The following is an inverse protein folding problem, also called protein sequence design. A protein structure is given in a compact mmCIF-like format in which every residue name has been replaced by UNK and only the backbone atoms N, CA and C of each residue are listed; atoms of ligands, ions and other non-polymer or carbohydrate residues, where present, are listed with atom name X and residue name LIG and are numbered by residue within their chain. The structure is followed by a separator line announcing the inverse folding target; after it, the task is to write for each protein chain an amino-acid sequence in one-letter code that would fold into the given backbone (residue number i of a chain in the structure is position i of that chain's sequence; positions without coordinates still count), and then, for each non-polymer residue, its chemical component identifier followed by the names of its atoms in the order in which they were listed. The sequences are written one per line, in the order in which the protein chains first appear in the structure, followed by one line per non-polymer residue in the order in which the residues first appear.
data_IF_641085981260
#
_entry.id   IF_641085981260
#
_cell.length_a   1.000
_cell.length_b   1.000
_cell.length_c   1.000
_cell.angle_alpha   90.00
_cell.angle_beta   90.00
_cell.angle_gamma   90.00
#
_symmetry.space_group_name_H-M   'P 1'
#
loop_
_entity.id
_entity.type
_entity.pdbx_description
1 polymer ?
#
# COMPACT_ATOMS: atom_id res chain seq x y z
N UNK A 1 12.28 -16.88 -0.20
CA UNK A 1 13.96 -16.38 0.39
C UNK A 1 13.94 -16.69 1.42
N UNK A 2 14.56 -17.58 2.03
CA UNK A 2 14.84 -17.67 3.87
C UNK A 2 15.11 -16.27 4.54
N UNK A 3 14.49 -16.03 5.23
CA UNK A 3 14.60 -15.19 6.39
C UNK A 3 15.35 -15.50 7.31
N UNK A 4 15.68 -16.02 7.97
CA UNK A 4 16.60 -16.60 9.22
C UNK A 4 14.89 -16.15 10.36
N UNK A 5 14.34 -16.78 9.81
CA UNK A 5 12.70 -16.62 11.31
C UNK A 5 13.20 -17.06 12.21
N UNK A 6 13.03 -16.04 13.71
CA UNK A 6 13.28 -16.18 14.90
C UNK A 6 11.62 -17.04 14.72
N UNK A 7 11.53 -18.47 15.59
CA UNK A 7 10.34 -18.74 16.21
C UNK A 7 10.19 -17.97 18.07
N UNK A 8 9.04 -17.51 18.13
CA UNK A 8 9.06 -16.90 19.26
C UNK A 8 7.72 -17.20 20.07
N UNK A 9 7.59 -18.30 21.14
CA UNK A 9 7.00 -18.96 21.24
C UNK A 9 6.08 -17.91 22.27
N UNK A 10 4.89 -17.63 22.57
CA UNK A 10 4.24 -16.81 23.52
C UNK A 10 3.59 -17.68 24.49
N UNK A 11 3.38 -17.78 25.98
CA UNK A 11 3.22 -18.64 27.01
C UNK A 11 1.58 -18.02 27.72
N UNK A 12 1.26 -16.65 26.73
CA UNK A 12 0.09 -15.96 27.46
C UNK A 12 -0.86 -15.60 26.02
N UNK A 13 -2.00 -15.01 26.45
CA UNK A 13 -2.81 -14.60 25.30
C UNK A 13 -2.06 -13.16 24.79
N UNK A 14 -1.52 -13.42 23.81
CA UNK A 14 -0.92 -12.12 23.08
C UNK A 14 -1.34 -11.41 21.69
N UNK A 15 -1.94 -10.15 21.86
CA UNK A 15 -1.72 -9.84 20.29
C UNK A 15 -0.51 -8.50 20.40
N UNK A 16 0.26 -9.46 19.34
CA UNK A 16 1.22 -8.51 18.48
C UNK A 16 0.75 -7.23 17.67
N UNK A 17 -0.49 -7.11 17.14
CA UNK A 17 -1.32 -6.03 16.57
C UNK A 17 -0.98 -4.87 17.20
N UNK A 18 -0.77 -5.06 18.54
CA UNK A 18 -0.38 -4.03 19.62
C UNK A 18 0.56 -2.70 19.34
N UNK A 19 2.03 -3.83 18.79
CA UNK A 19 3.05 -3.01 17.98
C UNK A 19 3.40 -2.97 16.77
N UNK A 20 2.16 -3.45 15.91
CA UNK A 20 2.34 -3.29 14.19
C UNK A 20 1.16 -2.77 13.84
N UNK A 21 0.39 -1.51 14.75
CA UNK A 21 -0.59 -0.76 13.79
C UNK A 21 0.17 0.69 14.06
N UNK A 22 -0.44 1.27 13.06
CA UNK A 22 0.75 2.83 12.69
C UNK A 22 -0.40 3.68 12.14
N UNK A 23 -0.35 5.00 12.76
CA UNK A 23 -1.57 5.87 11.81
C UNK A 23 -0.73 6.14 10.38
N UNK A 24 -1.43 6.01 9.76
CA UNK A 24 -1.16 6.45 8.37
C UNK A 24 -1.38 7.99 7.88
N UNK A 25 0.13 8.57 7.89
CA UNK A 25 -0.17 9.92 7.52
C UNK A 25 0.17 10.45 6.19
N UNK A 26 0.76 9.90 5.60
CA UNK A 26 1.29 9.67 4.11
C UNK A 26 1.90 8.74 3.40
N UNK A 27 1.21 8.69 2.10
CA UNK A 27 1.31 7.71 1.35
C UNK A 27 2.41 8.06 0.13
N UNK A 28 3.73 7.66 -0.79
CA UNK A 28 4.19 8.25 -1.83
C UNK A 28 4.91 7.20 -2.05
N UNK A 29 5.20 8.08 -3.54
CA UNK A 29 5.75 7.04 -4.53
C UNK A 29 7.45 7.46 -5.14
N UNK A 30 8.39 6.76 -6.09
CA UNK A 30 8.87 7.78 -6.62
C UNK A 30 9.06 7.16 -8.16
N UNK A 31 8.80 8.25 -8.51
CA UNK A 31 8.89 7.79 -10.35
C UNK A 31 10.44 8.04 -11.04
N UNK A 32 10.94 8.67 -10.49
CA UNK A 32 12.95 8.46 -11.25
C UNK A 32 13.63 8.52 -10.49
N UNK A 33 13.67 8.36 -9.25
CA UNK A 33 14.88 7.94 -8.66
C UNK A 33 14.42 6.75 -7.37
N UNK A 34 15.39 6.21 -6.49
CA UNK A 34 14.74 5.42 -5.41
C UNK A 34 14.53 5.97 -4.36
N UNK A 35 13.26 5.69 -3.85
CA UNK A 35 12.53 6.27 -2.40
C UNK A 35 13.58 6.97 -1.47
N UNK A 36 14.81 6.65 -1.14
CA UNK A 36 15.59 6.62 -0.24
C UNK A 36 16.18 8.25 -0.60
N UNK A 37 16.65 8.24 -1.90
CA UNK A 37 17.21 9.51 -2.73
C UNK A 37 16.17 10.36 -2.75
N UNK A 38 14.83 10.07 -2.89
CA UNK A 38 13.53 11.06 -3.43
C UNK A 38 13.19 11.80 -1.81
N UNK A 39 13.85 10.79 -0.34
CA UNK A 39 13.27 11.02 0.93
C UNK A 39 14.19 11.88 1.91
N UNK A 40 15.60 11.37 1.52
CA UNK A 40 16.44 12.14 2.54
C UNK A 40 17.59 13.28 2.14
N UNK A 41 17.50 12.85 0.46
CA UNK A 41 18.26 13.92 -0.10
C UNK A 41 17.75 15.04 -0.65
N UNK A 42 16.48 15.78 -1.30
CA UNK A 42 15.79 16.58 -1.50
C UNK A 42 14.86 16.91 -1.02
N UNK A 43 14.82 17.37 0.70
CA UNK A 43 14.00 17.80 2.16
C UNK A 43 12.75 17.72 1.81
N UNK A 44 12.02 16.65 1.52
CA UNK A 44 10.82 16.05 0.98
C UNK A 44 9.95 16.78 1.59
N UNK A 45 8.80 17.73 1.11
CA UNK A 45 8.13 18.28 1.37
C UNK A 45 6.79 17.75 2.53
N UNK A 46 6.39 16.22 2.27
CA UNK A 46 5.51 15.69 2.72
C UNK A 46 6.49 15.30 4.16
N UNK A 47 7.41 14.97 4.05
CA UNK A 47 7.60 14.61 5.40
C UNK A 47 8.21 15.71 6.38
N UNK A 48 8.44 17.36 5.59
CA UNK A 48 8.19 18.11 6.51
C UNK A 48 7.25 18.55 6.70
N UNK A 49 6.07 18.33 6.23
CA UNK A 49 4.70 18.94 6.77
C UNK A 49 4.65 18.26 7.72
N UNK A 50 4.47 16.80 7.74
CA UNK A 50 4.18 15.86 9.22
C UNK A 50 5.16 16.30 10.26
N UNK A 51 6.31 16.61 10.21
CA UNK A 51 7.44 16.86 11.37
C UNK A 51 7.03 18.14 11.97
N UNK A 52 6.51 19.34 10.79
CA UNK A 52 6.06 20.12 11.64
C UNK A 52 4.76 20.61 11.95
N UNK A 53 3.56 19.98 11.62
CA UNK A 53 2.07 19.97 11.80
C UNK A 53 1.85 18.26 12.54
N UNK A 54 2.49 17.46 12.75
CA UNK A 54 2.01 16.37 13.18
C UNK A 54 1.80 16.05 14.65
N UNK A 55 1.00 15.97 15.32
CA UNK A 55 1.22 15.30 16.94
C UNK A 55 1.48 14.16 17.47
N UNK A 56 2.36 13.86 18.15
CA UNK A 56 3.36 12.94 18.75
C UNK A 56 2.19 12.14 19.83
N UNK A 57 1.92 11.28 19.87
CA UNK A 57 1.08 10.24 20.71
C UNK A 57 1.31 10.29 21.83
N UNK A 58 2.92 9.66 22.61
CA UNK A 58 3.56 10.00 23.37
C UNK A 58 3.43 11.65 24.02
N UNK A 59 3.74 11.69 25.17
CA UNK A 59 3.59 12.73 25.94
C UNK A 59 5.23 12.88 26.04
N UNK A 60 5.46 14.25 25.93
CA UNK A 60 7.05 14.84 25.88
C UNK A 60 7.72 14.53 24.41
N UNK A 61 7.18 13.48 23.78
CA UNK A 61 7.92 13.07 22.60
C UNK A 61 8.37 14.22 21.77
N UNK A 62 9.14 14.02 20.29
CA UNK A 62 8.73 14.91 19.37
C UNK A 62 8.47 14.00 18.05
N UNK A 63 7.64 14.38 16.97
CA UNK A 63 6.91 13.89 16.15
C UNK A 63 8.79 12.95 15.15
N UNK A 64 9.64 13.34 15.62
CA UNK A 64 10.69 12.63 14.81
C UNK A 64 10.88 11.49 15.40
N UNK A 65 10.39 11.06 16.74
CA UNK A 65 10.88 10.26 17.55
C UNK A 65 10.12 8.98 17.01
N UNK A 66 9.10 9.30 16.70
CA UNK A 66 7.83 8.41 16.26
C UNK A 66 7.13 7.95 14.88
N UNK A 67 8.25 8.58 14.02
CA UNK A 67 8.28 8.83 12.62
C UNK A 67 8.46 7.50 11.81
N UNK A 68 7.76 6.65 11.47
CA UNK A 68 7.99 4.95 10.68
C UNK A 68 8.03 5.39 9.64
N UNK A 69 8.87 5.07 8.81
CA UNK A 69 8.93 5.13 7.07
C UNK A 69 9.08 3.67 6.65
N UNK A 70 7.89 3.31 5.94
CA UNK A 70 7.75 1.81 5.47
C UNK A 70 8.20 2.25 3.77
N UNK A 71 9.29 1.06 3.40
CA UNK A 71 9.22 1.02 2.16
C UNK A 71 8.82 -0.01 1.58
N UNK A 72 8.02 -0.31 0.59
CA UNK A 72 7.59 -1.78 0.06
C UNK A 72 7.89 -1.88 -1.41
N UNK A 73 7.89 -3.27 -1.98
CA UNK A 73 8.64 -3.59 -2.57
C UNK A 73 7.44 -4.38 -3.62
N UNK A 74 6.79 -4.58 -4.42
CA UNK A 74 5.91 -4.75 -5.60
C UNK A 74 5.87 -6.36 -5.19
N UNK A 75 4.84 -7.64 -4.90
CA UNK A 75 4.90 -9.04 -4.84
C UNK A 75 3.62 -9.20 -6.06
N UNK A 76 3.94 -9.91 -6.81
CA UNK A 76 2.33 -10.17 -7.63
C UNK A 76 2.10 -10.98 -8.62
N UNK A 77 1.11 -12.08 -8.96
CA UNK A 77 1.01 -12.21 -9.63
C UNK A 77 0.11 -12.29 -10.67
N UNK A 78 -0.83 -12.74 -11.69
CA UNK A 78 -1.16 -12.60 -12.52
C UNK A 78 -1.99 -13.92 -12.90
N UNK A 79 -3.59 -13.08 -13.16
CA UNK A 79 -4.05 -15.22 -13.16
C UNK A 79 -4.53 -14.49 -14.89
N UNK A 80 -4.35 -15.57 -16.55
CA UNK A 80 -4.75 -14.92 -16.82
C UNK A 80 -6.36 -16.20 -17.42
N UNK A 81 -7.29 -15.96 -17.95
CA UNK A 81 -8.37 -16.78 -18.01
C UNK A 81 -8.77 -16.85 -19.69
N UNK A 82 -7.97 -17.87 -20.89
CA UNK A 82 -8.04 -17.76 -22.24
C UNK A 82 -9.10 -18.58 -22.70
N UNK A 83 -9.99 -18.28 -23.46
CA UNK A 83 -10.88 -18.96 -24.36
C UNK A 83 -10.64 -19.43 -25.39
N UNK A 84 -9.76 -18.29 -26.13
CA UNK A 84 -9.52 -18.68 -27.31
C UNK A 84 -7.72 -18.61 -27.94
N UNK A 85 -7.58 -19.07 -28.73
CA UNK A 85 -6.11 -18.98 -29.16
C UNK A 85 -5.55 -17.33 -29.06
N UNK A 86 -6.32 -16.43 -29.96
CA UNK A 86 -6.05 -14.94 -29.73
C UNK A 86 -5.89 -14.22 -28.01
N UNK A 87 -7.05 -14.53 -27.53
CA UNK A 87 -6.87 -14.47 -25.92
C UNK A 87 -5.35 -15.02 -25.40
N UNK A 88 -5.22 -16.07 -25.64
CA UNK A 88 -3.45 -17.02 -24.84
C UNK A 88 -2.75 -16.20 -25.82
N UNK A 89 -2.73 -15.59 -26.89
CA UNK A 89 -1.55 -15.02 -27.40
C UNK A 89 -1.23 -13.48 -26.91
N UNK A 90 -2.17 -13.29 -26.72
CA UNK A 90 -2.32 -11.61 -26.25
C UNK A 90 -2.10 -11.38 -24.65
N UNK A 91 -2.39 -12.74 -23.62
CA UNK A 91 -2.39 -12.10 -22.55
C UNK A 91 -1.37 -13.14 -21.85
N UNK A 92 -0.76 -14.00 -22.56
CA UNK A 92 0.14 -15.22 -21.80
C UNK A 92 1.94 -14.13 -22.24
N UNK A 93 1.93 -13.07 -22.88
CA UNK A 93 2.63 -12.41 -22.93
C UNK A 93 2.69 -10.95 -21.91
N UNK A 94 1.53 -10.73 -21.61
CA UNK A 94 1.50 -9.38 -20.78
C UNK A 94 2.35 -9.16 -19.33
N UNK A 95 2.68 -8.03 -19.24
CA UNK A 95 3.67 -7.50 -18.36
C UNK A 95 3.49 -6.16 -18.54
N UNK A 96 2.90 -6.30 -17.18
CA UNK A 96 2.88 -4.76 -16.50
C UNK A 96 3.99 -4.02 -16.36
N UNK A 97 4.17 -2.51 -16.55
CA UNK A 97 5.14 -2.00 -16.36
C UNK A 97 5.19 -1.68 -14.23
N UNK A 98 6.30 -2.09 -13.80
CA UNK A 98 6.04 -1.75 -12.43
C UNK A 98 5.53 -0.40 -11.94
N UNK A 99 6.10 0.36 -12.53
CA UNK A 99 6.24 1.67 -12.28
C UNK A 99 4.69 2.63 -12.73
N UNK A 100 3.84 1.95 -12.88
CA UNK A 100 2.34 1.44 -13.30
C UNK A 100 1.24 0.97 -12.07
N UNK A 101 2.23 0.01 -12.05
CA UNK A 101 1.06 -0.70 -10.27
C UNK A 101 1.58 -0.20 -9.02
N UNK A 102 2.93 0.96 -9.07
CA UNK A 102 3.31 1.58 -7.92
C UNK A 102 2.24 2.88 -7.97
N UNK A 103 2.33 3.41 -8.90
CA UNK A 103 1.43 4.61 -8.98
C UNK A 103 -0.07 4.51 -9.16
N UNK A 104 -0.58 3.32 -9.90
CA UNK A 104 -2.01 3.22 -9.02
C UNK A 104 -2.39 2.71 -8.24
N UNK A 105 -1.29 1.83 -7.03
CA UNK A 105 -1.55 1.33 -5.60
C UNK A 105 -1.40 2.71 -4.93
N UNK A 106 -0.63 3.54 -5.16
CA UNK A 106 -0.27 4.96 -4.81
C UNK A 106 -2.03 5.74 -4.50
N UNK A 107 -2.34 5.85 -5.58
CA UNK A 107 -3.58 6.51 -6.13
C UNK A 107 -4.76 5.82 -5.20
N UNK A 108 -4.96 4.44 -5.44
CA UNK A 108 -6.08 3.09 -4.05
C UNK A 108 -5.85 3.67 -2.94
N UNK A 109 -4.81 3.90 -2.14
CA UNK A 109 -4.29 4.03 -0.76
C UNK A 109 -4.71 5.68 -0.36
N UNK A 110 -4.49 6.40 -1.17
CA UNK A 110 -4.48 7.53 -0.56
C UNK A 110 -6.08 7.75 -0.64
N UNK A 111 -6.45 7.54 -1.25
CA UNK A 111 -8.16 7.42 -2.24
C UNK A 111 -8.99 6.79 -1.20
N UNK A 112 -8.97 5.50 -1.17
CA UNK A 112 -9.82 4.80 0.10
C UNK A 112 -8.86 4.91 1.61
N UNK A 113 -8.19 4.81 1.84
CA UNK A 113 -7.60 5.09 3.21
C UNK A 113 -7.81 6.80 3.77
N UNK A 114 -7.94 7.70 2.76
CA UNK A 114 -8.12 9.61 2.73
C UNK A 114 -7.11 9.56 3.93
N UNK A 115 -5.78 9.35 3.52
CA UNK A 115 -4.55 9.97 4.46
C UNK A 115 -4.33 11.32 4.55
N UNK A 116 -3.89 11.73 5.75
CA UNK A 116 -4.01 13.15 6.67
C UNK A 116 -3.29 14.46 5.57
N UNK A 117 -2.03 13.91 5.38
CA UNK A 117 -1.07 14.95 4.74
C UNK A 117 -0.52 14.72 3.08
N UNK A 118 -1.45 13.69 2.51
CA UNK A 118 -1.72 13.91 0.85
C UNK A 118 -2.22 14.66 0.47
N UNK A 119 -1.87 15.87 -0.24
CA UNK A 119 -2.54 17.20 -0.86
C UNK A 119 -3.45 16.68 -1.90
N UNK A 120 -3.19 15.78 -2.78
CA UNK A 120 -3.66 15.27 -3.56
C UNK A 120 -4.53 13.72 -3.50
N UNK A 121 -6.02 13.94 -3.52
CA UNK A 121 -6.98 12.61 -2.97
C UNK A 121 -7.17 11.84 -4.38
N UNK A 122 -6.78 12.19 -4.98
CA UNK A 122 -7.47 10.86 -6.63
C UNK A 122 -8.73 10.83 -6.51
N UNK A 123 -9.73 11.72 -6.15
CA UNK A 123 -11.30 11.63 -6.35
C UNK A 123 -12.02 10.82 -7.80
N UNK A 124 -11.22 10.62 -8.49
CA UNK A 124 -11.69 9.77 -9.92
C UNK A 124 -10.86 8.58 -10.07
N UNK A 125 -9.84 8.23 -8.93
CA UNK A 125 -9.30 6.36 -9.07
C UNK A 125 -10.87 5.93 -8.92
N UNK A 126 -10.83 4.93 -10.14
CA UNK A 126 -9.78 4.21 -10.57
C UNK A 126 -8.81 4.83 -11.80
N UNK A 127 -10.06 5.82 -12.01
CA UNK A 127 -9.88 6.52 -13.57
C UNK A 127 -8.42 7.64 -13.68
N UNK A 128 -7.55 7.48 -14.49
CA UNK A 128 -6.68 7.81 -15.05
C UNK A 128 -5.84 7.44 -16.44
N UNK A 129 -4.59 8.02 -16.64
CA UNK A 129 -4.01 8.23 -17.74
C UNK A 129 -2.37 7.37 -17.05
N UNK A 130 -2.29 7.90 -15.98
CA UNK A 130 -1.25 7.06 -15.17
C UNK A 130 -1.52 5.81 -13.90
N UNK A 131 -1.26 4.62 -14.26
CA UNK A 131 -1.84 3.64 -13.59
C UNK A 131 -2.74 2.61 -14.74
N UNK A 132 -3.54 1.45 -13.78
CA UNK A 132 -3.76 0.43 -14.28
C UNK A 132 -5.02 0.47 -15.36
N UNK A 133 -5.75 1.65 -14.98
CA UNK A 133 -7.17 2.18 -15.72
C UNK A 133 -7.09 1.66 -17.41
N UNK A 134 -5.90 1.81 -17.99
CA UNK A 134 -5.81 1.75 -19.56
C UNK A 134 -5.54 0.68 -19.94
N UNK A 135 -5.01 -0.47 -19.18
CA UNK A 135 -4.39 -1.56 -19.15
C UNK A 135 -5.26 -2.75 -19.58
N UNK A 136 -6.15 -2.43 -19.56
CA UNK A 136 -7.40 -3.63 -19.85
C UNK A 136 -7.56 -4.59 -19.08
N UNK A 137 -6.92 -4.63 -17.79
CA UNK A 137 -7.35 -5.44 -16.73
C UNK A 137 -9.17 -5.41 -16.50
N UNK A 138 -9.22 -6.83 -15.88
CA UNK A 138 -10.87 -7.05 -15.97
C UNK A 138 -10.72 -6.62 -14.60
N UNK A 139 -10.26 -6.98 -13.21
CA UNK A 139 -10.10 -6.60 -12.08
C UNK A 139 -8.77 -7.04 -11.39
N UNK A 140 -8.06 -6.57 -10.39
CA UNK A 140 -7.54 -6.35 -9.60
C UNK A 140 -7.39 -6.00 -8.14
N UNK A 141 -6.32 -6.82 -7.32
CA UNK A 141 -6.25 -6.19 -5.75
C UNK A 141 -5.18 -5.49 -5.56
N UNK A 142 -4.88 -4.63 -4.72
CA UNK A 142 -3.71 -4.22 -3.53
C UNK A 142 -3.53 -4.93 -2.13
N UNK A 143 -2.83 -5.66 -1.52
CA UNK A 143 -3.05 -6.00 -0.05
C UNK A 143 -1.47 -5.55 0.26
N UNK A 144 -1.56 -5.22 1.34
CA UNK A 144 0.25 -5.55 2.15
C UNK A 144 0.29 -6.81 2.47
N UNK A 145 1.52 -7.74 2.26
CA UNK A 145 2.02 -8.39 2.49
C UNK A 145 2.85 -9.01 3.58
N UNK A 146 2.36 -8.21 4.99
CA UNK A 146 3.23 -7.94 6.23
C UNK A 146 2.07 -8.04 7.66
N UNK A 147 2.47 -8.37 8.77
CA UNK A 147 1.41 -8.39 9.52
C UNK A 147 1.37 -7.02 10.50
N UNK A 148 1.20 -5.75 9.35
CA UNK A 148 1.29 -4.70 9.65
C UNK A 148 -0.43 -4.24 9.48
N UNK A 149 -0.43 -3.24 10.23
CA UNK A 149 -2.22 -2.20 10.43
C UNK A 149 -1.69 -1.01 9.95
N UNK A 150 -2.46 -0.63 9.32
CA UNK A 150 -2.47 0.97 8.86
C UNK A 150 -4.05 1.85 9.73
N UNK A 151 -4.37 2.43 10.03
CA UNK A 151 -5.33 3.61 10.72
C UNK A 151 -5.59 5.03 9.99
N UNK A 152 -6.79 5.39 9.98
CA UNK A 152 -6.38 6.93 9.51
C UNK A 152 -7.81 7.06 10.76
N UNK A 153 -8.26 8.32 10.56
CA UNK A 153 -9.79 8.81 11.07
C UNK A 153 -11.05 8.12 10.61
N UNK A 154 -10.86 7.35 9.41
CA UNK A 154 -11.82 6.80 9.17
C UNK A 154 -11.66 5.54 8.80
N UNK A 155 -10.91 4.66 8.82
CA UNK A 155 -10.61 3.27 8.33
C UNK A 155 -9.15 2.72 8.96
N UNK A 156 -9.30 1.52 9.00
CA UNK A 156 -7.88 0.75 9.79
C UNK A 156 -7.88 -0.31 8.45
N UNK A 157 -6.70 -0.35 7.77
CA UNK A 157 -6.74 -1.43 7.07
C UNK A 157 -5.61 -2.38 7.24
N UNK A 158 -5.90 -3.43 7.15
CA UNK A 158 -4.63 -4.64 7.69
C UNK A 158 -4.03 -5.56 6.86
N UNK A 159 -3.14 -5.52 6.96
CA UNK A 159 -2.14 -6.60 6.21
C UNK A 159 -2.00 -8.01 6.96
N UNK A 160 -1.40 -8.55 5.98
CA UNK A 160 -0.80 -10.38 6.39
C UNK A 160 0.19 -10.76 5.70
N UNK A 161 1.18 -11.05 6.65
CA UNK A 161 2.40 -11.94 5.91
C UNK A 161 1.72 -13.32 5.08
N UNK A 162 1.19 -14.26 5.79
CA UNK A 162 0.43 -15.90 5.49
C UNK A 162 -0.81 -15.32 3.95
N UNK A 163 -0.27 -15.65 2.77
CA UNK A 163 -1.63 -15.26 2.26
C UNK A 163 -2.52 -16.39 1.93
N UNK A 164 -2.79 -16.95 2.94
CA UNK A 164 -3.54 -17.96 3.52
C UNK A 164 -4.80 -17.29 4.85
N UNK A 165 -3.84 -16.44 5.41
CA UNK A 165 -4.72 -15.57 6.47
C UNK A 165 -5.77 -14.52 5.71
N UNK A 166 -6.84 -14.26 6.41
CA UNK A 166 -7.73 -13.35 6.59
C UNK A 166 -6.93 -11.96 6.22
N UNK A 167 -6.58 -11.87 5.20
CA UNK A 167 -6.44 -9.59 4.62
C UNK A 167 -7.42 -8.75 4.67
N UNK A 168 -6.74 -7.44 4.62
CA UNK A 168 -8.03 -6.78 4.11
C UNK A 168 -7.21 -5.99 2.90
N UNK A 169 -8.24 -6.24 1.74
CA UNK A 169 -7.79 -5.32 0.50
C UNK A 169 -8.94 -4.06 -0.50
N UNK A 170 -7.67 -4.02 -1.05
CA UNK A 170 -8.61 -2.84 -2.25
C UNK A 170 -8.87 -3.83 -3.47
N UNK A 171 -10.39 -3.50 -3.72
CA UNK A 171 -10.36 -4.68 -4.77
C UNK A 171 -10.74 -3.11 -5.80
N UNK A 172 -10.32 -3.18 -7.09
CA UNK A 172 -10.49 -2.72 -8.28
C UNK A 172 -11.26 -3.60 -9.21
N UNK A 173 -12.49 -2.98 -9.84
CA UNK A 173 -13.12 -3.37 -11.04
C UNK A 173 -13.54 -2.70 -12.23
N UNK A 174 -13.21 -2.09 -13.22
CA UNK A 174 -13.66 -1.67 -14.09
C UNK A 174 -13.30 0.08 -13.34
N UNK A 175 -14.39 0.80 -12.92
CA UNK A 175 -14.54 2.54 -12.81
C UNK A 175 -14.51 2.37 -11.15
N UNK A 176 -14.81 0.91 -10.46
CA UNK A 176 -15.29 1.16 -8.94
C UNK A 176 -13.79 0.57 -8.51
N UNK A 177 -13.40 1.09 -7.33
CA UNK A 177 -12.30 0.53 -6.20
C UNK A 177 -13.25 0.81 -4.83
N UNK A 178 -12.83 0.06 -4.54
CA UNK A 178 -12.90 -0.55 -2.59
C UNK A 178 -12.42 -1.51 -1.86
N UNK A 179 -12.92 -0.82 -0.56
CA UNK A 179 -11.76 -1.60 0.60
C UNK A 179 -12.64 -3.15 0.99
N UNK A 180 -12.48 -3.86 0.67
CA UNK A 180 -12.97 -5.52 1.52
C UNK A 180 -12.37 -5.82 2.49
N UNK A 181 -13.15 -6.05 3.79
CA UNK A 181 -12.75 -6.02 4.89
C UNK A 181 -12.57 -7.15 5.17
N UNK A 182 -11.38 -8.01 5.50
CA UNK A 182 -11.96 -9.44 6.21
C UNK A 182 -11.27 -9.49 7.60
N UNK A 183 -10.85 -9.04 8.10
CA UNK A 183 -10.73 -9.12 9.50
C UNK A 183 -11.11 -8.06 10.62
#
# INVERSE_FOLDING_TARGET
MWRGEIDVKIMAEFDFRVFTNFELYYVGISKENDSFTRLFKDAHKGRTSILTNGHPKTFGSRMSDELVIFMFELDYFNINVCSTLEDFERDFSYVTPDLLVVADAEKAFINLLNTKFNKVKYNQFPKGEDGLHTEGLKNYCYTIKEDISFYTDEIQFNGKFNETDDSDFIFVEGDVAKIVKLT
#
